data_IF_584694560914
#
_entry.id   IF_584694560914
#
_cell.length_a   1.000
_cell.length_b   1.000
_cell.length_c   1.000
_cell.angle_alpha   90.00
_cell.angle_beta   90.00
_cell.angle_gamma   90.00
#
_symmetry.space_group_name_H-M   'P 1'
#
loop_
_entity.id
_entity.type
_entity.pdbx_description
1 polymer ?
#
# COMPACT_ATOMS: atom_id res chain seq x y z
N UNK A 1 -19.09 -24.20 0.09
CA UNK A 1 -18.21 -22.81 0.06
C UNK A 1 -17.64 -22.78 1.17
N UNK A 2 -16.51 -22.61 1.98
CA UNK A 2 -16.41 -22.48 3.50
C UNK A 2 -16.29 -20.64 3.35
N UNK A 3 -17.50 -20.43 4.15
CA UNK A 3 -16.93 -18.77 4.61
C UNK A 3 -15.64 -19.06 5.12
N UNK A 4 -15.02 -18.31 4.49
CA UNK A 4 -13.29 -18.18 5.32
C UNK A 4 -13.94 -16.62 6.05
N UNK A 5 -13.23 -17.46 7.30
CA UNK A 5 -13.57 -16.75 8.47
C UNK A 5 -12.63 -15.57 8.72
N UNK A 6 -13.44 -14.23 8.10
CA UNK A 6 -12.59 -13.39 7.58
C UNK A 6 -12.78 -12.49 10.03
N UNK A 7 -13.44 -12.79 10.40
CA UNK A 7 -13.81 -12.25 11.88
C UNK A 7 -12.33 -12.39 12.95
N UNK A 8 -11.49 -13.14 12.28
CA UNK A 8 -10.55 -13.15 13.33
C UNK A 8 -9.38 -12.07 12.79
N UNK A 9 -9.96 -11.13 11.79
CA UNK A 9 -8.44 -10.18 11.70
C UNK A 9 -8.62 -9.12 12.32
N UNK A 10 -9.61 -8.54 13.43
CA UNK A 10 -9.55 -7.67 14.02
C UNK A 10 -9.99 -5.98 13.55
N UNK A 11 -9.66 -6.23 11.76
CA UNK A 11 -9.09 -4.82 10.63
C UNK A 11 -10.11 -5.02 9.99
N UNK A 12 -10.90 -5.40 10.24
CA UNK A 12 -12.55 -5.54 9.48
C UNK A 12 -13.91 -5.90 10.08
N UNK A 13 -14.91 -5.13 10.17
CA UNK A 13 -15.77 -5.31 10.90
C UNK A 13 -16.62 -6.92 11.60
N UNK A 14 -17.29 -6.82 12.25
CA UNK A 14 -18.04 -7.63 12.66
C UNK A 14 -19.36 -8.51 11.92
N UNK A 15 -19.51 -9.56 11.70
CA UNK A 15 -20.61 -9.94 10.77
C UNK A 15 -21.94 -9.61 11.62
N UNK A 16 -22.63 -9.00 10.23
CA UNK A 16 -23.98 -8.51 10.51
C UNK A 16 -24.14 -6.74 10.71
N UNK A 17 -23.01 -6.17 11.24
CA UNK A 17 -22.83 -4.94 10.95
C UNK A 17 -22.90 -4.35 9.58
N UNK A 18 -23.52 -3.23 9.09
CA UNK A 18 -23.64 -2.04 8.21
C UNK A 18 -23.48 -0.83 8.73
N UNK A 19 -22.45 -0.56 8.10
CA UNK A 19 -22.22 1.04 8.35
C UNK A 19 -22.51 1.92 7.05
N UNK A 20 -23.23 3.04 7.73
CA UNK A 20 -23.94 4.28 6.60
C UNK A 20 -22.34 4.75 5.93
N UNK A 21 -21.86 4.76 5.14
CA UNK A 21 -20.89 4.61 4.08
C UNK A 21 -21.21 6.08 3.02
N UNK A 22 -20.03 6.84 3.17
CA UNK A 22 -20.27 7.67 2.06
C UNK A 22 -21.13 6.97 0.84
N UNK A 23 -22.02 8.16 0.06
CA UNK A 23 -22.42 7.47 -1.46
C UNK A 23 -21.36 7.32 -2.65
N UNK A 24 -20.44 7.56 -2.46
CA UNK A 24 -19.64 7.37 -3.40
C UNK A 24 -19.11 5.98 -3.22
N UNK A 25 -19.31 5.38 -1.57
CA UNK A 25 -18.73 3.79 -1.79
C UNK A 25 -20.02 2.39 -2.18
N UNK A 26 -21.23 3.45 -2.72
CA UNK A 26 -21.91 2.47 -3.30
C UNK A 26 -21.65 1.81 -4.43
N UNK A 27 -21.72 0.54 -5.12
CA UNK A 27 -21.56 -0.16 -6.22
C UNK A 27 -22.02 0.79 -7.69
N UNK A 28 -21.42 1.56 -8.66
CA UNK A 28 -21.54 2.28 -9.52
C UNK A 28 -20.47 1.73 -10.95
N UNK A 29 -21.05 1.67 -11.82
CA UNK A 29 -20.63 1.87 -13.33
C UNK A 29 -20.09 3.22 -14.00
N UNK A 30 -20.45 4.51 -13.74
CA UNK A 30 -19.82 5.07 -14.40
C UNK A 30 -18.50 5.81 -13.27
N UNK A 31 -17.45 6.43 -14.35
CA UNK A 31 -16.36 7.12 -14.21
C UNK A 31 -16.47 7.48 -12.48
N UNK A 32 -15.70 8.04 -11.70
CA UNK A 32 -15.73 8.72 -10.67
C UNK A 32 -15.24 10.53 -11.25
N UNK A 33 -15.76 11.50 -11.32
CA UNK A 33 -15.43 12.68 -11.65
C UNK A 33 -14.13 13.62 -10.83
N UNK A 34 -13.30 14.21 -10.86
CA UNK A 34 -12.33 14.81 -10.61
C UNK A 34 -13.07 15.40 -9.06
N UNK A 35 -14.17 15.81 -8.94
CA UNK A 35 -14.74 16.19 -7.32
C UNK A 35 -15.14 15.13 -6.55
N UNK A 36 -15.13 13.76 -6.84
CA UNK A 36 -15.40 12.41 -6.62
C UNK A 36 -13.87 12.21 -5.74
N UNK A 37 -13.21 12.34 -6.54
CA UNK A 37 -11.67 11.66 -6.02
C UNK A 37 -11.05 12.63 -5.40
N UNK A 38 -11.39 13.84 -5.19
CA UNK A 38 -10.64 14.59 -3.94
C UNK A 38 -11.72 14.69 -2.80
N UNK A 39 -13.04 14.32 -3.17
CA UNK A 39 -13.69 13.99 -2.24
C UNK A 39 -13.48 12.96 -1.18
N UNK A 40 -13.33 11.89 -2.01
CA UNK A 40 -12.82 10.20 -1.41
C UNK A 40 -10.89 10.83 -0.73
N UNK A 41 -10.23 11.61 -1.77
CA UNK A 41 -8.80 11.92 -0.81
C UNK A 41 -8.99 12.59 0.45
N UNK A 42 -10.34 13.32 0.87
CA UNK A 42 -9.97 13.93 1.95
C UNK A 42 -10.87 13.08 3.35
N UNK A 43 -11.53 11.99 2.82
CA UNK A 43 -11.77 11.07 3.52
C UNK A 43 -11.02 10.35 4.49
N UNK A 44 -11.92 10.46 6.03
CA UNK A 44 -10.65 9.51 6.75
C UNK A 44 -10.50 8.17 6.45
N UNK A 45 -9.32 7.48 6.25
CA UNK A 45 -9.34 6.18 6.28
C UNK A 45 -9.84 5.15 6.99
N UNK A 46 -10.26 4.13 6.89
CA UNK A 46 -11.05 3.12 8.12
C UNK A 46 -10.21 2.55 8.87
N UNK A 47 -10.25 2.54 10.10
CA UNK A 47 -9.59 1.50 11.26
C UNK A 47 -10.20 0.30 10.91
N UNK A 48 -11.54 -0.01 11.12
CA UNK A 48 -12.06 -1.61 10.54
C UNK A 48 -12.48 -1.12 9.44
N UNK A 49 -12.03 -2.41 8.28
CA UNK A 49 -12.72 -2.11 6.92
C UNK A 49 -14.22 -2.77 6.67
N UNK A 50 -15.24 -1.69 6.11
CA UNK A 50 -16.64 -1.98 5.93
C UNK A 50 -16.64 -3.39 5.52
N UNK A 51 -17.52 -4.51 5.77
CA UNK A 51 -17.78 -5.28 5.28
C UNK A 51 -18.52 -4.99 3.60
N UNK A 52 -18.99 -4.36 3.20
CA UNK A 52 -19.51 -3.78 2.16
C UNK A 52 -17.94 -3.95 1.28
N UNK A 53 -16.95 -3.29 1.25
CA UNK A 53 -15.75 -3.26 1.16
C UNK A 53 -15.26 -4.46 0.75
N UNK A 54 -15.50 -5.96 1.10
CA UNK A 54 -14.85 -7.06 1.17
C UNK A 54 -15.54 -7.57 0.02
N UNK A 55 -14.52 -8.20 -1.15
CA UNK A 55 -15.02 -9.09 -2.48
C UNK A 55 -15.53 -10.04 -1.67
N UNK A 56 -16.46 -10.09 -2.94
CA UNK A 56 -17.30 -11.59 -2.70
C UNK A 56 -17.83 -11.86 -4.19
N UNK A 57 -18.48 -12.98 -4.14
CA UNK A 57 -18.47 -13.86 -5.82
C UNK A 57 -19.79 -13.29 -6.75
N UNK A 58 -20.30 -12.68 -5.88
CA UNK A 58 -22.10 -12.49 -5.87
C UNK A 58 -21.91 -11.50 -7.18
N UNK A 59 -21.64 -10.42 -6.81
CA UNK A 59 -21.89 -8.80 -6.88
C UNK A 59 -21.24 -8.47 -8.79
N UNK A 60 -21.62 -8.17 -9.03
CA UNK A 60 -21.39 -7.35 -10.46
C UNK A 60 -20.21 -6.79 -10.87
N UNK A 61 -20.33 -6.14 -9.79
CA UNK A 61 -19.26 -4.78 -9.87
C UNK A 61 -18.65 -5.58 -8.34
N UNK A 62 -17.15 -5.62 -8.41
CA UNK A 62 -16.27 -5.38 -7.00
C UNK A 62 -15.91 -4.20 -6.87
N UNK A 63 -15.78 -4.35 -5.63
CA UNK A 63 -15.53 -2.96 -4.43
C UNK A 63 -14.30 -2.31 -4.83
N UNK A 64 -13.88 -1.01 -5.05
CA UNK A 64 -12.69 -0.33 -5.10
C UNK A 64 -11.30 -0.78 -4.12
N UNK A 65 -10.11 -0.96 -4.75
CA UNK A 65 -9.27 -1.72 -3.66
C UNK A 65 -8.53 -0.83 -2.65
N UNK A 66 -8.65 -1.99 -1.70
CA UNK A 66 -8.11 -0.85 -0.25
C UNK A 66 -6.92 -1.55 0.20
N UNK A 67 -5.82 -0.95 0.62
CA UNK A 67 -4.95 -1.24 1.56
C UNK A 67 -5.02 -0.93 2.83
N UNK A 68 -4.52 -2.30 3.51
CA UNK A 68 -4.40 -1.68 4.91
C UNK A 68 -2.86 -1.66 5.12
N UNK A 69 -2.43 -0.58 5.71
CA UNK A 69 -0.93 -0.81 6.35
C UNK A 69 -0.84 1.52 7.03
N UNK A 70 0.23 1.50 6.61
CA UNK A 70 0.97 3.20 7.53
C UNK A 70 1.30 3.66 5.77
N UNK A 71 0.34 5.22 5.76
CA UNK A 71 1.50 6.55 5.41
C UNK A 71 2.86 6.77 5.52
N UNK A 72 3.65 6.43 4.48
CA UNK A 72 5.23 6.41 4.65
C UNK A 72 5.13 8.14 4.88
N UNK A 73 6.64 8.25 5.54
CA UNK A 73 7.73 9.83 5.81
C UNK A 73 8.62 8.83 4.90
N UNK A 74 8.88 9.58 3.97
CA UNK A 74 10.05 8.69 3.24
C UNK A 74 11.32 9.14 3.80
N UNK A 75 11.58 10.48 4.13
CA UNK A 75 12.58 11.44 4.56
C UNK A 75 12.92 10.33 6.30
N UNK A 76 12.15 10.60 6.73
CA UNK A 76 12.54 9.38 7.68
C UNK A 76 12.94 7.62 7.24
N UNK A 77 12.15 6.90 6.37
CA UNK A 77 12.90 5.87 6.40
C UNK A 77 14.06 5.89 5.23
N UNK A 78 14.44 7.07 4.49
CA UNK A 78 16.29 7.37 3.93
C UNK A 78 16.79 7.36 5.20
N UNK A 79 16.62 8.19 5.98
CA UNK A 79 17.43 8.19 6.95
C UNK A 79 17.80 6.85 7.69
N UNK A 80 17.18 6.64 8.50
CA UNK A 80 16.92 5.00 8.54
C UNK A 80 17.52 3.85 7.60
N UNK A 81 17.33 4.00 6.39
CA UNK A 81 18.58 3.40 5.84
C UNK A 81 19.88 3.72 5.83
N UNK A 82 20.62 4.94 5.89
CA UNK A 82 21.41 5.62 5.87
C UNK A 82 22.22 5.04 7.37
N UNK A 83 21.40 5.02 8.72
CA UNK A 83 21.86 4.62 9.90
C UNK A 83 21.92 3.25 9.98
N UNK A 84 21.27 2.38 8.90
CA UNK A 84 21.71 0.81 9.15
C UNK A 84 22.22 0.05 7.87
N UNK A 85 22.75 0.85 6.92
CA UNK A 85 23.50 0.37 5.41
C UNK A 85 22.46 -0.31 4.59
N UNK A 86 21.41 0.68 4.72
CA UNK A 86 20.61 -0.14 3.42
C UNK A 86 20.09 0.58 2.50
N UNK A 87 20.94 1.40 2.32
CA UNK A 87 21.38 2.39 0.75
C UNK A 87 20.89 0.92 -0.35
N UNK A 88 19.95 1.77 -1.76
CA UNK A 88 20.52 0.57 -2.75
C UNK A 88 20.91 1.96 -3.45
N UNK A 89 21.60 0.86 -4.58
CA UNK A 89 22.27 1.68 -5.70
C UNK A 89 21.66 1.08 -7.30
N UNK A 90 21.71 1.82 -8.13
CA UNK A 90 21.36 1.35 -9.83
C UNK A 90 22.49 1.61 -10.38
N UNK A 91 23.02 1.10 -11.49
CA UNK A 91 23.63 1.29 -12.35
C UNK A 91 23.15 2.18 -13.24
N UNK A 92 23.55 2.93 -14.00
CA UNK A 92 22.44 4.24 -14.81
C UNK A 92 23.42 4.34 -15.94
N UNK A 93 23.14 3.86 -17.40
CA UNK A 93 24.37 4.49 -18.09
C UNK A 93 23.85 5.52 -18.73
N UNK A 94 25.28 6.36 -18.28
CA UNK A 94 25.18 7.49 -18.71
C UNK A 94 24.95 7.75 -20.35
N UNK A 95 23.88 8.22 -21.49
CA UNK A 95 24.27 9.32 -22.86
C UNK A 95 24.90 9.68 -22.44
N UNK A 96 26.42 9.52 -23.30
CA UNK A 96 27.35 10.40 -23.55
C UNK A 96 26.27 11.10 -25.23
N UNK A 97 25.92 12.33 -25.03
CA UNK A 97 25.49 13.03 -25.34
C UNK A 97 26.72 14.00 -26.74
N UNK A 98 27.82 13.25 -26.45
CA UNK A 98 29.34 13.85 -27.38
C UNK A 98 29.04 13.00 -28.61
N UNK A 99 29.06 13.59 -30.02
CA UNK A 99 28.94 12.38 -31.07
C UNK A 99 30.88 12.57 -31.03
N UNK A 100 31.47 11.91 -30.60
CA UNK A 100 32.95 11.72 -30.77
C UNK A 100 33.06 10.03 -31.21
N UNK A 101 33.32 9.89 -32.86
CA UNK A 101 33.52 8.99 -33.31
C UNK A 101 35.23 7.77 -32.89
N UNK A 102 34.74 7.62 -31.63
CA UNK A 102 35.83 6.59 -31.15
C UNK A 102 34.93 5.87 -29.50
N UNK A 103 35.01 4.43 -30.21
CA UNK A 103 33.90 3.23 -29.50
C UNK A 103 34.80 3.32 -28.15
N UNK A 104 34.31 4.19 -27.51
CA UNK A 104 34.67 4.20 -26.06
C UNK A 104 33.69 3.47 -25.03
N UNK A 105 33.62 2.54 -24.45
CA UNK A 105 32.59 1.77 -23.77
C UNK A 105 31.95 2.72 -22.68
N UNK A 106 30.43 2.30 -23.08
CA UNK A 106 29.53 3.09 -22.43
C UNK A 106 29.68 3.43 -20.77
N UNK A 107 29.98 4.38 -20.08
CA UNK A 107 30.54 4.01 -18.99
C UNK A 107 28.82 4.17 -17.86
N UNK A 108 29.35 3.02 -17.17
CA UNK A 108 27.73 2.53 -16.58
C UNK A 108 28.26 3.29 -14.82
N UNK A 109 27.35 4.05 -14.36
CA UNK A 109 27.59 5.38 -12.85
C UNK A 109 26.63 4.63 -11.88
N UNK A 110 27.43 4.36 -10.58
CA UNK A 110 27.11 3.72 -9.73
C UNK A 110 25.43 5.11 -9.10
N UNK A 111 23.94 5.25 -9.68
CA UNK A 111 23.52 6.29 -9.16
C UNK A 111 22.89 5.86 -7.76
N UNK A 112 22.25 6.51 -6.94
CA UNK A 112 21.91 5.99 -5.34
C UNK A 112 20.01 6.11 -5.87
N UNK A 113 19.56 5.04 -5.62
CA UNK A 113 17.72 4.65 -5.63
C UNK A 113 17.29 4.62 -4.77
N UNK A 114 16.72 5.93 -4.45
CA UNK A 114 15.74 5.57 -3.41
C UNK A 114 14.42 5.03 -3.17
N UNK A 115 13.64 4.96 -3.95
CA UNK A 115 12.67 3.67 -4.14
C UNK A 115 13.15 2.53 -4.04
N UNK A 116 14.65 1.57 -4.74
CA UNK A 116 14.68 0.20 -3.74
C UNK A 116 15.05 0.88 -3.03
N UNK A 117 15.87 1.81 -2.22
CA UNK A 117 16.45 1.87 -0.74
C UNK A 117 14.97 1.50 0.27
N UNK A 118 14.00 2.62 0.05
CA UNK A 118 12.73 2.90 0.70
C UNK A 118 12.09 1.16 0.56
N UNK A 119 11.77 0.67 0.00
CA UNK A 119 11.41 -0.69 -0.42
C UNK A 119 12.48 -1.91 0.27
N UNK A 120 13.87 -1.74 0.76
CA UNK A 120 14.23 -2.61 1.03
C UNK A 120 14.77 -2.28 2.78
N UNK A 121 14.22 -1.13 2.95
CA UNK A 121 13.76 -1.06 4.47
C UNK A 121 12.39 -1.56 5.24
N UNK A 122 11.39 -0.98 3.83
CA UNK A 122 9.67 -1.60 4.34
C UNK A 122 10.13 -3.12 4.86
N UNK A 123 10.81 -3.67 3.75
CA UNK A 123 11.00 -5.39 3.64
C UNK A 123 11.78 -5.37 5.03
N UNK A 124 12.90 -5.14 5.43
CA UNK A 124 13.78 -5.46 6.05
C UNK A 124 12.99 -4.93 7.99
N UNK A 125 12.35 -4.05 8.12
CA UNK A 125 11.06 -3.90 8.81
C UNK A 125 10.15 -4.12 9.01
N UNK A 126 9.64 -4.98 8.09
CA UNK A 126 8.43 -6.39 8.05
C UNK A 126 9.10 -7.43 8.60
N UNK A 127 10.00 -7.84 8.12
CA UNK A 127 10.84 -9.31 8.55
C UNK A 127 11.64 -9.40 9.97
N UNK A 128 12.03 -8.47 10.57
CA UNK A 128 12.39 -8.35 11.36
C UNK A 128 11.14 -8.70 12.43
N UNK A 129 10.17 -8.62 12.56
CA UNK A 129 8.99 -9.04 12.82
C UNK A 129 8.53 -10.13 12.51
N UNK A 130 9.26 -11.06 12.08
CA UNK A 130 8.37 -12.43 10.71
C UNK A 130 7.51 -11.89 10.06
N UNK A 131 7.32 -10.66 9.73
CA UNK A 131 5.89 -10.69 8.66
C UNK A 131 6.96 -10.82 7.15
N UNK A 132 6.05 -12.04 6.18
CA UNK A 132 6.32 -12.14 5.12
C UNK A 132 5.26 -11.25 4.56
N UNK A 133 5.68 -10.21 3.53
CA UNK A 133 4.76 -9.23 2.70
C UNK A 133 4.38 -10.36 1.40
N UNK A 134 2.87 -9.85 1.10
CA UNK A 134 2.30 -11.00 0.17
C UNK A 134 2.32 -10.42 -1.34
N UNK A 135 2.96 -9.59 -1.47
CA UNK A 135 3.34 -8.65 -2.47
C UNK A 135 4.55 -8.37 -3.00
N UNK A 136 4.46 -8.41 -4.43
CA UNK A 136 5.77 -8.22 -5.01
C UNK A 136 6.28 -6.31 -4.72
N UNK A 137 5.05 -5.76 -4.35
CA UNK A 137 5.85 -4.38 -4.22
C UNK A 137 4.68 -3.88 -3.37
N UNK A 138 5.51 -3.51 -1.90
CA UNK A 138 4.73 -3.05 -0.49
C UNK A 138 4.73 -1.73 0.21
N UNK A 139 5.41 -0.94 -1.52
CA UNK A 139 5.10 0.55 -1.44
C UNK A 139 3.93 0.43 -2.54
N UNK A 140 2.97 1.25 -2.06
CA UNK A 140 2.18 1.75 -2.90
C UNK A 140 1.24 3.26 -2.81
N UNK A 141 0.73 3.54 -3.60
CA UNK A 141 -0.21 5.03 -3.54
C UNK A 141 -1.49 5.03 -3.68
N UNK A 142 -1.92 5.68 -2.56
CA UNK A 142 -3.31 5.78 -1.82
C UNK A 142 -4.05 7.34 -1.69
N UNK A 143 -5.43 7.18 -2.17
CA UNK A 143 -5.75 8.24 -1.56
C UNK A 143 -6.03 8.75 -0.23
N UNK A 144 -5.38 10.09 0.43
CA UNK A 144 -5.37 10.78 1.60
C UNK A 144 -4.86 11.80 1.89
N UNK A 145 -5.12 12.67 2.60
CA UNK A 145 -4.85 14.41 2.85
C UNK A 145 -5.00 14.90 1.73
N UNK A 146 -6.09 14.28 0.99
CA UNK A 146 -6.41 15.08 -0.28
C UNK A 146 -5.55 15.21 -1.62
N UNK A 147 -4.59 13.81 -1.49
CA UNK A 147 -3.94 14.04 -2.34
C UNK A 147 -3.75 12.33 -2.21
N UNK A 148 -2.61 12.04 -4.06
CA UNK A 148 -1.83 10.84 -3.47
C UNK A 148 -0.90 10.64 -2.82
N UNK A 149 -0.99 9.65 -1.84
CA UNK A 149 0.27 9.80 -0.95
C UNK A 149 1.02 8.06 -0.73
N UNK A 150 2.21 8.38 -1.07
CA UNK A 150 3.31 6.83 -0.71
C UNK A 150 2.83 6.61 0.50
N UNK A 151 2.37 4.61 0.19
CA UNK A 151 2.22 4.12 1.49
C UNK A 151 2.47 2.45 1.54
N UNK A 152 2.77 1.94 2.72
CA UNK A 152 3.55 0.74 2.92
C UNK A 152 2.14 0.05 2.94
N UNK A 153 2.03 -0.44 2.49
CA UNK A 153 0.88 -1.84 2.16
C UNK A 153 1.26 -3.32 2.68
N UNK A 154 0.34 -3.42 3.94
CA UNK A 154 0.47 -5.12 4.18
C UNK A 154 -0.01 -6.10 3.32
N UNK A 155 -1.58 -5.56 3.17
CA UNK A 155 -2.41 -6.69 2.23
C UNK A 155 -3.52 -5.45 1.97
N UNK A 156 -4.16 -5.94 0.75
CA UNK A 156 -5.48 -5.37 0.54
C UNK A 156 -6.57 -6.28 0.86
N UNK A 157 -7.77 -5.61 0.43
CA UNK A 157 -9.38 -6.39 0.72
C UNK A 157 -9.67 -7.67 -0.27
N UNK A 158 -8.81 -7.58 -1.20
CA UNK A 158 -8.34 -8.92 -1.59
C UNK A 158 -8.05 -10.15 -1.43
N UNK A 159 -6.75 -9.97 -0.57
CA UNK A 159 -5.89 -10.48 0.72
C UNK A 159 -6.11 -10.99 1.59
N UNK A 160 -7.29 -10.69 1.55
CA UNK A 160 -7.48 -10.91 3.27
C UNK A 160 -7.14 -12.06 4.22
N UNK A 161 -7.47 -12.99 2.66
CA UNK A 161 -6.73 -14.74 3.39
C UNK A 161 -4.99 -14.97 3.81
N UNK A 162 -4.54 -13.72 3.12
CA UNK A 162 -3.35 -13.58 3.32
C UNK A 162 -2.41 -12.86 4.57
N UNK A 163 -3.77 -12.26 5.46
CA UNK A 163 -3.39 -10.87 6.25
C UNK A 163 -2.52 -11.35 7.15
N UNK A 164 -1.51 -10.73 7.99
CA UNK A 164 -0.43 -11.46 9.03
C UNK A 164 -1.49 -11.37 10.47
N UNK A 165 -1.58 -12.53 11.58
CA UNK A 165 -2.24 -12.74 12.64
C UNK A 165 -2.23 -11.18 13.35
N UNK A 166 -3.41 -11.00 14.38
CA UNK A 166 -2.88 -9.76 14.72
C UNK A 166 -1.76 -9.09 15.64
N UNK A 167 -1.46 -10.69 16.06
CA UNK A 167 0.11 -10.65 17.04
C UNK A 167 1.43 -10.15 16.75
N UNK A 168 1.19 -10.09 15.50
CA UNK A 168 2.12 -9.61 14.22
C UNK A 168 2.39 -8.14 13.87
N UNK A 169 0.99 -8.23 13.53
CA UNK A 169 0.93 -6.34 13.00
C UNK A 169 1.26 -5.62 14.42
N UNK A 170 0.50 -6.27 15.82
CA UNK A 170 0.80 -4.80 16.63
C UNK A 170 2.81 -5.08 17.26
N UNK A 171 3.42 -6.51 17.05
CA UNK A 171 4.97 -6.66 17.01
C UNK A 171 5.19 -5.39 15.83
N UNK A 172 4.83 -5.35 14.41
CA UNK A 172 5.59 -4.31 13.35
C UNK A 172 5.10 -2.84 13.94
N UNK A 173 3.80 -2.36 14.48
CA UNK A 173 3.63 -1.46 14.56
C UNK A 173 4.63 -0.55 15.95
N UNK A 174 4.93 -1.54 16.91
CA UNK A 174 6.04 -1.48 17.73
C UNK A 174 7.11 -0.97 17.28
N UNK A 175 7.21 -1.99 16.25
CA UNK A 175 8.69 -1.59 15.67
C UNK A 175 9.00 -0.69 14.83
N UNK A 176 7.44 0.11 13.80
CA UNK A 176 7.78 1.11 13.52
C UNK A 176 8.27 2.24 14.32
N UNK A 177 7.30 2.00 15.68
CA UNK A 177 7.65 3.68 16.59
C UNK A 177 8.68 3.23 16.80
N UNK A 178 9.23 2.27 17.10
CA UNK A 178 11.02 2.45 18.05
C UNK A 178 11.63 2.72 16.76
N UNK A 179 11.95 2.13 15.71
CA UNK A 179 12.86 2.54 14.58
C UNK A 179 12.59 3.84 13.87
N UNK A 180 11.68 4.15 13.71
CA UNK A 180 11.43 5.14 12.86
C UNK A 180 10.27 6.05 13.47
N UNK A 181 9.95 5.83 14.44
CA UNK A 181 9.31 6.77 15.30
C UNK A 181 7.88 7.09 14.74
N UNK A 182 7.57 5.82 14.12
CA UNK A 182 5.76 6.07 13.38
C UNK A 182 4.68 5.04 14.55
N UNK A 183 3.78 6.65 15.12
CA UNK A 183 3.19 6.07 16.11
C UNK A 183 1.40 6.19 15.79
N UNK A 184 1.10 6.47 14.49
CA UNK A 184 -0.30 6.50 13.95
C UNK A 184 -0.14 4.92 13.91
N UNK A 185 -1.60 4.25 14.44
CA UNK A 185 -2.14 2.96 14.02
C UNK A 185 -2.78 3.01 12.32
N UNK A 186 -1.98 1.49 11.77
CA UNK A 186 -2.77 1.52 10.30
C UNK A 186 -3.73 1.39 10.52
N UNK A 187 -4.72 1.97 8.78
CA UNK A 187 -5.53 2.02 8.30
C UNK A 187 -5.64 1.72 7.09
N UNK A 188 -6.87 1.58 6.59
CA UNK A 188 -7.53 0.93 5.21
C UNK A 188 -7.63 2.51 4.69
N UNK A 189 -7.04 2.94 3.30
CA UNK A 189 -7.12 3.64 2.68
C UNK A 189 -7.64 3.06 1.12
N UNK A 190 -8.15 4.15 0.50
CA UNK A 190 -8.72 3.41 -1.03
C UNK A 190 -7.12 3.50 -2.09
N UNK A 191 -6.56 2.51 -3.12
CA UNK A 191 -5.88 2.82 -4.24
C UNK A 191 -6.29 3.76 -4.76
N UNK A 192 -5.02 4.79 -5.31
CA UNK A 192 -5.08 5.86 -6.32
C UNK A 192 -5.89 5.86 -7.14
N UNK A 193 -6.43 4.89 -8.09
CA UNK A 193 -7.14 4.26 -9.11
C UNK A 193 -8.38 3.72 -8.77
N UNK A 194 -9.05 5.09 -7.89
CA UNK A 194 -10.48 4.19 -6.74
C UNK A 194 -11.72 4.04 -7.68
N UNK A 195 -12.02 2.66 -8.25
CA UNK A 195 -13.13 2.59 -8.96
C UNK A 195 -13.87 1.01 -8.28
N UNK A 196 -14.95 1.16 -8.93
CA UNK A 196 -16.19 -0.39 -8.97
C UNK A 196 -15.54 -0.71 -10.36
N UNK A 197 -15.15 -2.03 -9.82
CA UNK A 197 -14.68 -2.69 -11.37
C UNK A 197 -15.89 -4.12 -11.58
N UNK A 198 -16.00 -3.90 -13.07
CA UNK A 198 -16.80 -5.09 -13.15
C UNK A 198 -15.65 -6.06 -12.97
N UNK A 199 -16.58 -7.60 -12.65
CA UNK A 199 -15.98 -8.72 -12.78
C UNK A 199 -15.53 -9.22 -14.36
N UNK A 200 -14.35 -9.02 -14.85
CA UNK A 200 -14.43 -9.56 -16.26
C UNK A 200 -14.64 -11.55 -16.05
N UNK A 201 -15.59 -11.96 -16.89
CA UNK A 201 -15.74 -12.89 -16.62
C UNK A 201 -13.73 -14.10 -16.68
N UNK A 202 -13.42 -15.14 -16.55
CA UNK A 202 -12.53 -15.39 -16.55
C UNK A 202 -13.28 -17.00 -17.08
#
# INVERSE_FOLDING_TARGET
MSRRSFKKLGSVDALGVVQDLDPLFKPRSIPYSNEDIDHVSNLPGFTALPRQLIPNERPVMQPPLYYYGWKIDWDKLLKYAEDNDLCAYALQEVDDDFEDEENEPEAEVLVYDECSTVLKVLRNLANDVGIRLPTDCELRSVLADGTIVPFFALYSNYELAEAPRKARLSSLQDHLRLRIGETAPPKWFPDYDFRWRQRYWQ
#
